data_IF_496194473074
#
_entry.id   IF_496194473074
#
_cell.length_a   1.000
_cell.length_b   1.000
_cell.length_c   1.000
_cell.angle_alpha   90.00
_cell.angle_beta   90.00
_cell.angle_gamma   90.00
#
_symmetry.space_group_name_H-M   'P 1'
#
loop_
_entity.id
_entity.type
_entity.pdbx_description
1 polymer ?
#
# COMPACT_ATOMS: atom_id res chain seq x y z
N UNK A 1 -71.97 45.27 38.56
CA UNK A 1 -71.15 45.03 37.25
C UNK A 1 -69.51 43.94 37.90
N UNK A 2 -69.84 42.99 37.21
CA UNK A 2 -69.29 41.79 37.74
C UNK A 2 -68.48 41.19 36.02
N UNK A 3 -67.51 41.30 35.50
CA UNK A 3 -66.80 41.09 34.60
C UNK A 3 -66.65 39.65 34.35
N UNK A 4 -66.90 38.88 33.42
CA UNK A 4 -66.66 37.40 33.41
C UNK A 4 -64.98 37.36 32.92
N UNK A 5 -64.45 36.02 33.91
CA UNK A 5 -63.02 35.39 33.23
C UNK A 5 -63.58 34.89 31.98
N UNK A 6 -62.13 34.73 31.21
CA UNK A 6 -61.80 34.20 30.07
C UNK A 6 -61.24 32.64 30.31
N UNK A 7 -61.47 31.70 29.49
CA UNK A 7 -61.70 30.05 29.29
C UNK A 7 -60.08 29.65 29.77
N UNK A 8 -60.19 28.69 30.76
CA UNK A 8 -58.12 28.48 30.83
C UNK A 8 -58.20 27.78 29.97
N UNK A 9 -56.66 28.10 29.14
CA UNK A 9 -56.06 27.36 28.15
C UNK A 9 -55.67 25.76 28.26
N UNK A 10 -56.21 24.91 27.37
CA UNK A 10 -55.70 23.64 27.68
C UNK A 10 -54.22 23.64 27.29
N UNK A 11 -53.68 23.03 28.12
CA UNK A 11 -51.84 22.68 27.29
C UNK A 11 -51.83 21.86 26.12
N UNK A 12 -51.34 21.99 25.44
CA UNK A 12 -51.55 21.01 24.20
C UNK A 12 -50.27 20.18 24.23
N UNK A 13 -50.67 19.08 24.87
CA UNK A 13 -50.02 17.93 25.08
C UNK A 13 -48.60 17.76 23.93
N UNK A 14 -47.64 18.06 24.19
CA UNK A 14 -46.44 17.84 22.57
C UNK A 14 -46.36 16.39 22.28
N UNK A 15 -46.29 16.11 21.08
CA UNK A 15 -46.02 14.91 20.96
C UNK A 15 -45.10 14.02 21.43
N UNK A 16 -45.41 12.45 21.98
CA UNK A 16 -43.66 12.09 22.45
C UNK A 16 -42.35 12.27 21.23
N UNK A 17 -41.45 12.73 22.18
CA UNK A 17 -40.70 12.79 21.51
C UNK A 17 -40.05 11.60 20.97
N UNK A 18 -40.13 11.46 19.50
CA UNK A 18 -39.72 10.33 18.50
C UNK A 18 -38.73 9.77 19.10
N UNK A 19 -38.49 8.64 18.97
CA UNK A 19 -37.16 7.70 19.07
C UNK A 19 -36.58 8.18 18.26
N UNK A 20 -35.60 9.17 18.07
CA UNK A 20 -34.21 9.84 17.15
C UNK A 20 -33.71 8.63 17.13
N UNK A 21 -33.47 7.43 16.31
CA UNK A 21 -33.36 6.74 15.45
C UNK A 21 -31.75 6.79 15.35
N UNK A 22 -30.81 6.45 16.84
CA UNK A 22 -29.20 6.83 17.10
C UNK A 22 -28.76 6.60 15.50
N UNK A 23 -28.11 8.08 14.88
CA UNK A 23 -27.12 8.07 13.66
C UNK A 23 -26.82 6.91 13.46
N UNK A 24 -27.09 6.26 12.37
CA UNK A 24 -26.58 4.96 11.79
C UNK A 24 -25.21 5.68 11.57
N UNK A 25 -24.22 4.33 11.96
CA UNK A 25 -22.76 5.07 11.45
C UNK A 25 -22.48 5.33 10.24
N UNK A 26 -21.27 6.30 9.74
CA UNK A 26 -21.23 6.43 8.44
C UNK A 26 -21.26 5.48 7.53
N UNK A 27 -22.43 5.38 6.43
CA UNK A 27 -23.12 4.79 5.36
C UNK A 27 -22.30 3.26 5.15
N UNK A 28 -22.37 2.13 5.82
CA UNK A 28 -21.59 1.13 5.83
C UNK A 28 -21.15 0.77 4.44
N UNK A 29 -20.14 0.25 3.58
CA UNK A 29 -19.94 -0.13 2.48
C UNK A 29 -20.29 -1.01 2.47
N UNK A 30 -21.30 -1.87 1.69
CA UNK A 30 -21.38 -3.38 1.88
C UNK A 30 -19.94 -4.17 0.66
N UNK A 31 -19.46 -5.41 0.79
CA UNK A 31 -18.63 -6.18 0.36
C UNK A 31 -18.99 -6.00 -1.58
N UNK A 32 -20.56 -6.05 -1.55
CA UNK A 32 -20.99 -5.93 -2.47
C UNK A 32 -21.40 -4.89 -3.57
N UNK A 33 -21.25 -3.76 -2.79
CA UNK A 33 -21.45 -2.07 -3.15
C UNK A 33 -20.02 -1.88 -3.50
N UNK A 34 -18.98 -2.71 -2.71
CA UNK A 34 -17.47 -1.86 -2.76
C UNK A 34 -17.03 -2.80 -4.41
N UNK A 35 -17.50 -3.97 -4.23
CA UNK A 35 -17.11 -4.67 -5.53
C UNK A 35 -17.84 -3.90 -7.03
N UNK A 36 -19.09 -3.42 -6.89
CA UNK A 36 -19.93 -2.90 -8.25
C UNK A 36 -19.01 -1.15 -8.18
N UNK A 37 -18.75 -0.62 -7.17
CA UNK A 37 -18.01 0.46 -7.35
C UNK A 37 -16.56 0.03 -8.03
N UNK A 38 -15.90 -1.00 -7.69
CA UNK A 38 -14.26 -1.17 -8.54
C UNK A 38 -14.68 -1.43 -9.77
N UNK A 39 -15.60 -2.14 -10.03
CA UNK A 39 -16.10 -2.41 -11.55
C UNK A 39 -16.88 -1.63 -12.01
N UNK A 40 -17.45 -0.57 -11.51
CA UNK A 40 -18.33 0.72 -12.73
C UNK A 40 -16.78 1.59 -12.66
N UNK A 41 -16.11 1.73 -11.73
CA UNK A 41 -14.75 2.36 -11.94
C UNK A 41 -13.67 2.34 -12.56
N UNK A 42 -13.29 0.84 -12.48
CA UNK A 42 -12.62 0.04 -13.69
C UNK A 42 -12.76 0.61 -15.28
N UNK A 43 -14.13 0.49 -15.26
CA UNK A 43 -14.60 0.43 -16.83
C UNK A 43 -14.57 1.88 -16.98
N UNK A 44 -15.04 3.22 -16.40
CA UNK A 44 -14.95 4.78 -16.88
C UNK A 44 -13.24 4.54 -16.85
N UNK A 45 -12.89 4.42 -15.76
CA UNK A 45 -11.13 5.15 -16.14
C UNK A 45 -10.25 4.12 -17.24
N UNK A 46 -10.20 3.12 -17.63
CA UNK A 46 -10.23 2.57 -18.67
C UNK A 46 -10.95 3.19 -19.68
N UNK A 47 -12.04 3.40 -19.97
CA UNK A 47 -12.19 4.23 -21.33
C UNK A 47 -11.48 5.82 -21.51
N UNK A 48 -11.22 6.15 -20.02
CA UNK A 48 -10.22 7.20 -20.10
C UNK A 48 -8.99 7.34 -20.20
N UNK A 49 -8.41 6.17 -20.47
CA UNK A 49 -6.84 5.73 -20.81
C UNK A 49 -6.47 5.47 -19.53
N UNK A 50 -7.30 5.60 -18.70
CA UNK A 50 -6.27 5.86 -17.48
C UNK A 50 -5.92 7.45 -16.73
N UNK A 51 -7.42 7.89 -17.17
CA UNK A 51 -7.44 9.66 -17.15
C UNK A 51 -8.01 9.81 -15.79
N UNK A 52 -8.13 10.83 -15.24
CA UNK A 52 -9.39 11.18 -14.31
C UNK A 52 -10.71 11.18 -14.48
N UNK A 53 -11.56 10.79 -13.53
CA UNK A 53 -12.86 10.92 -13.83
C UNK A 53 -13.33 12.37 -13.84
N UNK A 54 -13.90 13.02 -14.35
CA UNK A 54 -14.85 14.17 -13.93
C UNK A 54 -16.10 13.91 -13.32
N UNK A 55 -16.60 15.38 -13.07
CA UNK A 55 -18.21 14.96 -12.08
C UNK A 55 -19.33 14.26 -12.91
N UNK A 56 -19.45 14.30 -13.99
CA UNK A 56 -20.56 13.53 -14.99
C UNK A 56 -20.33 11.88 -15.05
N UNK A 57 -18.41 12.04 -14.92
CA UNK A 57 -18.37 10.04 -15.22
C UNK A 57 -18.67 9.39 -13.37
N UNK A 58 -18.44 10.16 -11.95
CA UNK A 58 -18.95 10.20 -11.06
C UNK A 58 -20.16 9.99 -11.30
N UNK A 59 -21.18 10.50 -11.81
CA UNK A 59 -22.51 10.28 -11.45
C UNK A 59 -23.17 9.22 -12.02
N UNK A 60 -22.22 8.69 -13.33
CA UNK A 60 -22.71 7.89 -13.72
C UNK A 60 -22.23 6.22 -13.01
N UNK A 61 -20.92 6.56 -12.41
CA UNK A 61 -20.54 5.50 -11.55
C UNK A 61 -21.47 4.92 -10.61
N UNK A 62 -21.97 5.68 -9.74
CA UNK A 62 -23.10 6.18 -8.82
C UNK A 62 -24.01 5.52 -8.98
N UNK A 63 -24.88 5.88 -10.37
CA UNK A 63 -25.80 5.36 -10.93
C UNK A 63 -25.59 3.79 -11.15
N UNK A 64 -24.62 3.35 -11.60
CA UNK A 64 -24.39 2.01 -11.80
C UNK A 64 -24.14 1.54 -10.56
N UNK A 65 -23.78 1.54 -9.81
CA UNK A 65 -23.42 0.52 -8.55
C UNK A 65 -25.29 0.76 -7.96
N UNK A 66 -26.65 2.43 -7.74
CA UNK A 66 -27.44 2.28 -7.35
C UNK A 66 -28.26 1.13 -8.38
N UNK A 67 -27.86 0.98 -9.71
CA UNK A 67 -28.54 -0.18 -10.36
C UNK A 67 -28.48 -1.45 -9.81
N UNK A 68 -26.99 -1.76 -9.27
CA UNK A 68 -26.67 -2.97 -9.11
C UNK A 68 -27.03 -3.66 -8.09
N UNK A 69 -27.37 -2.58 -7.09
CA UNK A 69 -27.32 -2.76 -5.25
C UNK A 69 -28.88 -2.15 -5.01
N UNK A 70 -29.78 -2.34 -5.59
CA UNK A 70 -30.76 -1.31 -5.67
C UNK A 70 -31.17 -1.36 -4.44
N UNK A 71 -31.03 -2.40 -3.23
CA UNK A 71 -31.98 -2.66 -2.11
C UNK A 71 -30.97 -1.81 -0.85
N UNK A 72 -30.05 -1.18 -1.24
CA UNK A 72 -29.10 -0.20 0.05
C UNK A 72 -30.01 1.53 -1.02
N UNK A 73 -31.13 1.72 0.70
CA UNK A 73 -31.41 3.40 0.83
C UNK A 73 -30.59 3.85 1.97
N UNK A 74 -30.10 4.99 1.94
CA UNK A 74 -29.86 6.15 0.61
C UNK A 74 -28.86 5.14 -0.63
N UNK A 75 -28.90 5.42 -1.44
CA UNK A 75 -27.89 5.48 -2.79
C UNK A 75 -26.98 5.99 -2.70
N UNK A 76 -26.16 5.59 -3.33
CA UNK A 76 -24.60 6.12 -2.40
C UNK A 76 -24.28 7.19 -3.58
N UNK A 77 -23.97 8.45 -3.27
CA UNK A 77 -23.37 9.58 -3.49
C UNK A 77 -22.18 9.89 -4.97
N UNK A 78 -22.30 10.38 -5.95
CA UNK A 78 -20.86 10.20 -6.72
C UNK A 78 -19.68 10.83 -6.23
N UNK A 79 -20.08 11.96 -5.05
CA UNK A 79 -18.99 12.10 -4.01
C UNK A 79 -18.63 11.08 -2.67
N UNK A 80 -19.21 10.24 -2.50
CA UNK A 80 -18.67 9.37 -1.64
C UNK A 80 -18.36 7.89 -2.51
N UNK A 81 -18.59 7.79 -3.50
CA UNK A 81 -17.70 6.80 -4.43
C UNK A 81 -16.49 7.39 -4.98
N UNK A 82 -16.38 8.40 -5.12
CA UNK A 82 -15.38 8.83 -5.18
C UNK A 82 -14.39 9.14 -4.12
N UNK A 83 -15.04 9.51 -2.87
CA UNK A 83 -14.08 9.16 -1.59
C UNK A 83 -13.76 8.11 -1.42
N UNK A 84 -14.72 7.13 -1.37
CA UNK A 84 -14.69 5.23 -1.30
C UNK A 84 -13.15 4.61 -2.25
N UNK A 85 -13.18 5.34 -3.52
CA UNK A 85 -12.56 4.92 -4.65
C UNK A 85 -11.23 5.26 -3.78
N UNK A 86 -10.93 6.39 -3.53
CA UNK A 86 -9.82 7.23 -3.18
C UNK A 86 -9.31 6.40 -2.27
N UNK A 87 -9.42 5.95 -0.88
CA UNK A 87 -9.16 5.13 0.34
C UNK A 87 -9.32 3.93 -0.28
N UNK A 88 -9.50 2.95 -1.46
CA UNK A 88 -9.61 2.02 -1.35
C UNK A 88 -7.82 1.96 -2.20
N UNK A 89 -7.47 2.68 -3.02
CA UNK A 89 -6.31 3.38 -4.02
C UNK A 89 -5.56 3.73 -3.02
N UNK A 90 -5.67 4.20 -1.98
CA UNK A 90 -4.52 4.44 -0.94
C UNK A 90 -4.20 3.20 -0.10
N UNK A 91 -5.37 2.42 0.51
CA UNK A 91 -5.13 1.11 0.92
C UNK A 91 -3.86 0.01 -0.11
N UNK A 92 -4.81 0.25 -1.44
CA UNK A 92 -3.79 -0.67 -2.07
C UNK A 92 -2.23 -0.49 -2.17
N UNK A 93 -1.91 0.78 -2.72
CA UNK A 93 -0.66 1.32 -2.42
C UNK A 93 0.02 0.95 -1.15
N UNK A 94 -0.39 1.04 -0.06
CA UNK A 94 0.10 0.59 1.44
C UNK A 94 0.50 -0.61 0.88
N UNK A 95 -0.58 -1.85 0.45
CA UNK A 95 -0.27 -3.23 0.88
C UNK A 95 0.71 -3.85 -0.24
N UNK A 96 1.08 -2.97 -1.56
CA UNK A 96 1.85 -3.49 -2.41
C UNK A 96 2.92 -3.11 -1.21
N UNK A 97 3.06 -1.60 -0.89
CA UNK A 97 4.35 -1.02 -0.56
C UNK A 97 5.31 -2.31 0.86
N UNK A 98 3.95 -3.25 1.49
CA UNK A 98 4.22 -4.15 2.61
C UNK A 98 5.05 -5.60 1.43
N UNK A 99 4.07 -5.37 0.66
CA UNK A 99 4.11 -6.81 -0.88
C UNK A 99 5.93 -6.74 -1.15
N UNK A 100 6.44 -5.56 -1.32
CA UNK A 100 7.72 -4.96 -1.97
C UNK A 100 8.84 -5.15 -0.72
N UNK A 101 8.60 -5.00 0.64
CA UNK A 101 9.04 -5.05 1.75
C UNK A 101 9.50 -6.44 2.09
N UNK A 102 9.29 -7.62 2.07
CA UNK A 102 8.72 -8.71 1.91
C UNK A 102 9.48 -9.84 0.58
N UNK A 103 10.56 -9.94 0.81
CA UNK A 103 11.30 -10.53 -0.26
C UNK A 103 11.48 -11.71 -0.56
N UNK A 104 10.47 -12.67 0.03
CA UNK A 104 11.02 -13.93 0.18
C UNK A 104 9.40 -14.86 -0.16
N UNK A 105 8.43 -14.56 0.16
CA UNK A 105 6.98 -15.20 -0.27
C UNK A 105 6.56 -14.60 -1.00
N UNK A 106 5.87 -15.46 -2.09
CA UNK A 106 4.43 -15.03 -2.86
C UNK A 106 3.51 -13.86 -1.65
N UNK A 107 3.49 -12.90 -2.35
CA UNK A 107 2.33 -12.09 -1.34
C UNK A 107 0.80 -12.00 -1.14
N UNK A 108 0.58 -12.80 -0.02
CA UNK A 108 -0.89 -13.28 -0.38
C UNK A 108 -1.55 -11.94 0.43
N UNK A 109 -2.30 -11.16 0.20
CA UNK A 109 -3.38 -10.36 0.51
C UNK A 109 -4.05 -11.16 1.49
N UNK A 110 -4.15 -10.86 2.71
CA UNK A 110 -5.79 -10.68 3.31
C UNK A 110 -6.93 -10.31 2.70
N UNK A 111 -6.71 -8.88 2.27
CA UNK A 111 -7.66 -8.20 2.09
C UNK A 111 -8.47 -8.24 0.51
N UNK A 112 -9.84 -8.57 1.20
CA UNK A 112 -10.59 -9.21 -0.24
C UNK A 112 -10.68 -8.76 -1.15
N UNK A 113 -10.20 -7.47 -1.54
CA UNK A 113 -10.75 -6.59 -2.42
C UNK A 113 -8.95 -6.26 -3.23
N UNK A 114 -7.90 -7.25 -2.97
CA UNK A 114 -6.75 -6.61 -2.98
C UNK A 114 -6.52 -7.09 -4.44
N UNK A 115 -7.02 -8.46 -4.78
CA UNK A 115 -6.81 -8.60 -6.45
C UNK A 115 -7.50 -8.15 -7.10
N UNK A 116 -8.84 -7.63 -7.18
CA UNK A 116 -9.63 -6.56 -8.14
C UNK A 116 -8.55 -5.86 -8.31
N UNK A 117 -8.42 -4.97 -7.30
CA UNK A 117 -7.55 -3.27 -7.36
C UNK A 117 -6.05 -3.92 -8.06
N UNK A 118 -5.75 -4.70 -7.94
CA UNK A 118 -4.54 -5.12 -8.47
C UNK A 118 -4.66 -5.62 -9.92
N UNK A 119 -5.32 -6.33 -10.11
CA UNK A 119 -5.72 -6.57 -11.74
C UNK A 119 -6.37 -5.19 -12.47
N UNK A 120 -6.30 -4.56 -11.92
CA UNK A 120 -7.22 -3.15 -12.25
C UNK A 120 -6.12 -2.34 -12.67
N UNK A 121 -5.09 -2.02 -11.37
CA UNK A 121 -4.13 -1.46 -11.55
C UNK A 121 -2.93 -1.58 -12.79
N UNK A 122 -2.33 -3.07 -12.60
CA UNK A 122 -1.51 -3.60 -13.71
C UNK A 122 -2.27 -3.83 -14.80
N UNK A 123 -3.43 -3.71 -15.54
CA UNK A 123 -3.79 -4.33 -16.70
C UNK A 123 -3.34 -5.20 -16.89
N UNK A 124 -4.44 -5.81 -18.00
CA UNK A 124 -4.74 -7.10 -18.83
C UNK A 124 -3.46 -6.84 -19.22
N UNK A 125 -2.26 -7.55 -19.18
CA UNK A 125 -1.40 -7.51 -20.42
C UNK A 125 -2.24 -8.25 -21.63
N UNK A 126 -2.29 -7.59 -22.62
CA UNK A 126 -2.64 -8.25 -24.04
C UNK A 126 -1.95 -9.13 -24.75
N UNK A 127 -1.64 -10.45 -23.87
CA UNK A 127 -0.79 -11.14 -24.99
C UNK A 127 -1.46 -11.03 -26.29
N UNK A 128 -1.27 -10.42 -27.22
CA UNK A 128 -1.59 -10.35 -28.84
C UNK A 128 -0.77 -11.38 -29.08
N UNK A 129 -0.37 -12.55 -29.31
CA UNK A 129 0.25 -13.07 -30.17
C UNK A 129 -0.53 -13.31 -31.46
N UNK A 130 0.59 -12.69 -32.52
CA UNK A 130 0.13 -12.73 -33.93
C UNK A 130 0.91 -11.69 -34.79
N UNK A 131 1.92 -12.69 -35.29
CA UNK A 131 2.76 -12.60 -36.61
C UNK A 131 2.43 -12.07 -37.80
N UNK A 132 2.05 -11.23 -38.02
CA UNK A 132 2.32 -10.85 -39.24
C UNK A 132 3.33 -9.11 -39.34
N UNK A 133 4.20 -10.36 -40.09
CA UNK A 133 5.44 -9.25 -41.12
C UNK A 133 4.91 -8.54 -42.54
N UNK A 134 4.89 -7.14 -42.19
CA UNK A 134 4.84 -6.60 -43.45
C UNK A 134 5.65 -4.82 -43.30
N UNK A 135 6.87 -4.42 -43.45
CA UNK A 135 6.94 -3.58 -43.81
C UNK A 135 6.91 -2.51 -44.85
N UNK A 136 6.34 -0.90 -44.12
CA UNK A 136 6.79 -0.07 -44.66
C UNK A 136 6.16 1.26 -44.28
N UNK A 137 6.61 2.10 -43.83
CA UNK A 137 6.33 3.83 -43.91
C UNK A 137 5.32 4.88 -42.96
N UNK A 138 6.03 5.44 -41.71
CA UNK A 138 5.97 6.76 -41.75
C UNK A 138 3.85 6.94 -41.14
N UNK A 139 4.25 7.15 -39.57
CA UNK A 139 3.03 8.18 -38.68
C UNK A 139 2.49 8.20 -37.41
N UNK A 140 3.49 9.13 -36.94
CA UNK A 140 3.07 9.77 -35.52
C UNK A 140 1.68 9.12 -34.50
N UNK A 141 1.59 8.74 -33.89
CA UNK A 141 0.73 9.17 -32.78
C UNK A 141 1.36 8.80 -31.76
N UNK A 142 1.31 9.93 -30.67
CA UNK A 142 2.18 9.40 -29.10
C UNK A 142 1.80 8.60 -28.07
N UNK A 143 2.45 7.66 -27.55
CA UNK A 143 2.06 6.98 -26.13
C UNK A 143 2.94 7.88 -25.70
N UNK A 144 1.90 8.49 -24.88
CA UNK A 144 2.88 8.71 -24.10
C UNK A 144 2.74 7.26 -22.54
N UNK A 145 4.51 6.76 -22.46
CA UNK A 145 4.74 5.94 -21.26
C UNK A 145 5.21 7.17 -20.43
N UNK A 146 4.36 7.25 -19.96
CA UNK A 146 4.68 8.16 -18.58
C UNK A 146 5.12 7.32 -17.42
N UNK A 147 6.19 6.72 -17.89
CA UNK A 147 7.58 6.57 -16.15
C UNK A 147 6.94 7.04 -15.32
N UNK A 148 7.16 5.26 -14.78
CA UNK A 148 7.30 5.09 -13.15
C UNK A 148 7.71 5.96 -11.88
N UNK A 149 8.32 6.84 -12.26
CA UNK A 149 9.48 8.22 -11.44
C UNK A 149 8.80 8.80 -10.57
N UNK A 150 7.65 8.92 -10.47
CA UNK A 150 6.61 10.11 -9.15
C UNK A 150 6.87 9.34 -8.19
N UNK A 151 7.22 8.16 -7.64
CA UNK A 151 6.65 7.44 -6.68
C UNK A 151 8.15 8.27 -5.22
N UNK A 152 9.08 8.76 -5.33
CA UNK A 152 10.14 9.87 -4.08
C UNK A 152 9.74 10.97 -3.98
N UNK A 153 8.64 11.97 -4.36
CA UNK A 153 8.59 13.25 -3.81
C UNK A 153 6.93 13.04 -3.28
N UNK A 154 6.52 13.05 -2.40
CA UNK A 154 5.30 13.53 -1.27
C UNK A 154 6.06 12.68 -0.20
N UNK A 155 6.87 13.16 0.60
CA UNK A 155 7.30 12.61 2.43
C UNK A 155 5.98 13.75 2.90
N UNK A 156 5.42 14.00 3.85
CA UNK A 156 4.42 14.47 4.73
C UNK A 156 2.86 14.03 5.74
N UNK A 157 3.38 13.69 6.71
CA UNK A 157 2.45 13.59 7.92
C UNK A 157 1.54 12.91 7.65
N UNK A 158 1.49 12.01 9.12
CA UNK A 158 0.44 11.11 9.63
C UNK A 158 1.03 10.23 10.73
N UNK A 159 1.27 10.59 12.05
CA UNK A 159 2.14 9.82 12.73
C UNK A 159 0.88 8.44 13.62
N UNK A 160 1.63 7.77 13.84
CA UNK A 160 1.04 6.35 15.16
C UNK A 160 2.22 6.53 16.16
N UNK A 161 1.41 6.68 17.22
CA UNK A 161 2.45 6.89 18.10
C UNK A 161 1.73 5.45 19.35
N UNK A 162 2.78 5.13 19.40
CA UNK A 162 2.88 3.23 20.43
C UNK A 162 3.56 3.65 21.66
N UNK A 163 3.02 3.55 22.87
CA UNK A 163 3.55 4.00 24.13
C UNK A 163 3.67 2.59 24.79
N UNK A 164 4.92 2.18 24.86
CA UNK A 164 5.52 0.80 25.92
C UNK A 164 6.06 1.58 26.89
N UNK A 165 6.46 0.70 28.49
CA UNK A 165 6.63 1.03 29.46
C UNK A 165 8.24 0.84 29.19
N UNK A 166 8.77 1.77 29.98
CA UNK A 166 10.07 2.00 30.43
C UNK A 166 10.79 0.42 30.99
N UNK A 167 12.03 -0.06 30.34
CA UNK A 167 12.64 -1.09 31.07
C UNK A 167 13.34 -2.16 30.60
N UNK A 168 14.07 -1.50 29.65
CA UNK A 168 15.17 -3.09 28.79
C UNK A 168 16.24 -1.44 28.08
N UNK A 169 17.72 -1.24 28.11
CA UNK A 169 18.55 -0.80 28.07
C UNK A 169 19.22 -1.30 26.76
N UNK A 170 19.12 -1.11 25.27
CA UNK A 170 20.15 -0.94 24.30
C UNK A 170 20.50 0.24 24.15
N UNK A 171 22.41 -0.31 23.97
CA UNK A 171 22.90 0.53 23.30
C UNK A 171 22.44 1.24 22.14
N UNK A 172 22.28 2.62 22.21
CA UNK A 172 21.53 3.78 20.42
C UNK A 172 22.71 4.00 20.05
N UNK A 173 23.13 3.78 18.72
CA UNK A 173 23.78 4.51 17.45
C UNK A 173 23.38 5.77 17.74
N UNK A 174 24.13 7.18 18.08
CA UNK A 174 23.98 8.61 17.46
C UNK A 174 23.82 8.40 16.28
N UNK A 175 23.19 9.65 15.73
CA UNK A 175 22.95 10.32 14.46
C UNK A 175 23.83 11.20 14.23
N UNK A 176 25.45 10.91 13.22
CA UNK A 176 26.14 11.61 13.15
C UNK A 176 25.45 12.75 11.84
N UNK A 177 24.73 14.03 12.35
CA UNK A 177 24.62 14.90 11.54
C UNK A 177 26.13 15.24 10.80
N UNK A 178 26.27 14.63 9.51
CA UNK A 178 27.20 15.31 8.52
C UNK A 178 26.44 15.64 7.23
N UNK A 179 26.29 16.80 7.36
CA UNK A 179 26.11 17.92 6.24
C UNK A 179 27.16 17.61 5.06
N UNK A 180 27.26 16.82 4.43
CA UNK A 180 27.75 16.85 2.91
C UNK A 180 27.84 17.69 1.88
N UNK A 181 28.65 18.93 1.76
CA UNK A 181 27.67 19.84 1.48
C UNK A 181 28.09 18.88 -0.84
N UNK A 182 27.54 19.22 -1.48
CA UNK A 182 27.95 18.86 -2.57
C UNK A 182 28.96 19.91 -3.23
N UNK A 183 30.28 19.62 -3.51
CA UNK A 183 31.22 20.22 -4.23
C UNK A 183 32.26 19.37 -4.04
N UNK A 184 32.45 18.71 -4.38
CA UNK A 184 33.96 17.77 -5.13
C UNK A 184 34.12 17.13 -6.60
N UNK A 185 34.15 18.40 -7.14
CA UNK A 185 35.17 18.71 -8.24
C UNK A 185 36.14 17.39 -8.45
N UNK A 186 35.68 16.60 -10.00
CA UNK A 186 36.71 15.62 -10.64
C UNK A 186 36.56 16.42 -12.04
N UNK A 187 36.97 17.58 -12.22
CA UNK A 187 37.70 17.78 -13.50
C UNK A 187 38.94 16.80 -14.17
N UNK A 188 38.29 16.39 -15.36
CA UNK A 188 39.50 16.22 -16.39
C UNK A 188 39.44 16.93 -17.43
N UNK A 189 40.00 17.99 -17.65
CA UNK A 189 40.74 18.53 -18.57
C UNK A 189 41.98 16.99 -19.63
N UNK A 190 41.03 16.60 -20.42
CA UNK A 190 41.45 15.74 -21.29
C UNK A 190 41.79 16.85 -22.72
N UNK A 191 42.97 17.74 -22.89
CA UNK A 191 43.30 18.08 -23.80
C UNK A 191 44.36 17.13 -24.48
N UNK A 192 44.02 16.53 -25.60
CA UNK A 192 44.84 15.60 -26.25
C UNK A 192 43.83 14.63 -26.98
N UNK A 193 43.90 14.67 -28.07
CA UNK A 193 43.51 13.34 -29.63
C UNK A 193 42.11 13.17 -29.50
N UNK A 194 41.37 13.65 -30.39
CA UNK A 194 39.81 12.76 -30.78
C UNK A 194 40.06 11.77 -31.68
N UNK A 195 39.83 10.40 -30.61
CA UNK A 195 40.12 9.27 -31.06
C UNK A 195 38.76 9.18 -30.85
N UNK A 196 37.35 9.57 -31.90
CA UNK A 196 36.03 9.29 -31.84
C UNK A 196 35.66 8.13 -31.32
N UNK A 197 35.72 7.79 -30.54
CA UNK A 197 34.46 6.51 -29.52
C UNK A 197 33.31 6.79 -29.69
N UNK A 198 32.72 6.10 -30.07
CA UNK A 198 31.20 6.40 -30.40
C UNK A 198 30.47 6.82 -29.31
N UNK A 199 29.66 7.96 -29.39
CA UNK A 199 28.98 8.20 -27.88
C UNK A 199 27.73 6.76 -27.44
N UNK A 200 27.63 6.15 -28.23
CA UNK A 200 26.93 4.51 -28.03
C UNK A 200 27.73 3.48 -26.72
N UNK A 201 28.98 3.66 -27.35
CA UNK A 201 30.15 2.71 -26.53
C UNK A 201 29.97 3.24 -24.66
N UNK A 202 30.51 4.42 -25.12
CA UNK A 202 30.68 5.54 -23.63
C UNK A 202 28.81 5.03 -22.71
N UNK A 203 27.70 5.31 -23.73
CA UNK A 203 26.50 4.81 -22.72
C UNK A 203 26.51 3.90 -22.43
N UNK A 204 26.53 2.46 -23.50
CA UNK A 204 26.64 1.10 -23.05
C UNK A 204 27.23 0.92 -21.51
N UNK A 205 28.68 1.97 -21.71
CA UNK A 205 29.91 1.60 -20.46
C UNK A 205 28.82 1.86 -19.13
N UNK A 206 28.59 2.89 -19.37
CA UNK A 206 27.50 3.42 -17.96
C UNK A 206 27.02 3.21 -18.01
N UNK A 207 25.88 2.39 -18.75
CA UNK A 207 24.71 1.47 -18.17
C UNK A 207 25.18 0.32 -17.68
N UNK A 208 26.18 -0.35 -18.27
CA UNK A 208 26.80 -1.92 -17.81
C UNK A 208 27.56 -1.35 -16.35
N UNK A 209 28.08 -0.14 -16.21
CA UNK A 209 28.71 0.17 -15.00
C UNK A 209 27.38 -0.01 -13.87
N UNK A 210 26.71 0.66 -13.86
CA UNK A 210 25.12 0.51 -13.17
C UNK A 210 24.74 -0.72 -12.99
N UNK A 211 24.52 -1.36 -13.82
CA UNK A 211 23.68 -2.79 -13.51
C UNK A 211 24.41 -3.69 -12.86
N UNK A 212 25.50 -3.49 -12.97
CA UNK A 212 26.65 -4.65 -12.11
C UNK A 212 26.76 -4.06 -10.81
N UNK A 213 26.40 -2.75 -10.29
CA UNK A 213 26.70 -2.11 -8.76
C UNK A 213 25.44 -2.49 -8.77
N UNK A 214 23.91 -2.42 -9.04
CA UNK A 214 22.90 -2.92 -8.82
C UNK A 214 22.86 -4.61 -8.50
N UNK A 215 23.10 -5.34 -9.21
CA UNK A 215 23.05 -6.72 -9.04
C UNK A 215 24.07 -7.26 -8.00
N UNK A 216 25.29 -6.34 -7.44
CA UNK A 216 26.05 -6.41 -6.43
C UNK A 216 24.90 -5.83 -5.23
N UNK A 217 24.73 -4.96 -4.67
CA UNK A 217 23.61 -4.70 -4.24
C UNK A 217 22.36 -5.66 -3.83
N UNK A 218 22.06 -6.20 -4.45
CA UNK A 218 20.71 -7.11 -4.71
C UNK A 218 21.75 -8.58 -4.01
N UNK A 219 22.76 -8.70 -4.52
CA UNK A 219 23.82 -10.03 -3.97
C UNK A 219 23.90 -9.66 -2.45
N UNK A 220 24.69 -8.69 -2.15
CA UNK A 220 24.89 -8.13 -0.89
C UNK A 220 23.85 -8.67 0.07
N UNK A 221 22.43 -7.90 0.00
CA UNK A 221 21.10 -7.68 0.40
C UNK A 221 20.73 -8.92 0.59
N UNK A 222 20.20 -10.10 -0.59
CA UNK A 222 20.59 -11.58 -0.32
C UNK A 222 21.14 -11.98 0.67
N UNK A 223 22.38 -11.99 0.76
CA UNK A 223 23.91 -12.39 1.83
C UNK A 223 23.00 -12.14 3.01
N UNK A 224 22.64 -10.96 3.44
CA UNK A 224 22.26 -10.43 4.70
C UNK A 224 21.11 -10.89 5.23
N UNK A 225 19.83 -10.99 4.63
CA UNK A 225 19.31 -11.97 5.00
C UNK A 225 19.13 -13.29 4.86
N UNK A 226 19.90 -14.02 4.18
CA UNK A 226 20.15 -15.41 4.39
C UNK A 226 21.10 -15.64 5.76
N UNK A 227 21.79 -14.44 6.56
CA UNK A 227 22.14 -14.40 7.67
C UNK A 227 21.49 -13.93 8.80
N UNK A 228 20.44 -13.50 8.41
CA UNK A 228 19.52 -13.19 9.50
C UNK A 228 18.41 -14.21 9.51
N UNK A 229 18.06 -15.13 8.48
CA UNK A 229 17.51 -15.91 8.84
C UNK A 229 18.01 -16.86 9.25
N UNK A 230 19.37 -17.60 9.12
CA UNK A 230 20.00 -18.58 10.07
C UNK A 230 20.13 -18.32 11.40
N UNK A 231 20.57 -17.09 11.57
CA UNK A 231 20.52 -16.57 12.75
C UNK A 231 19.04 -16.57 13.49
N UNK A 232 17.88 -16.43 13.03
CA UNK A 232 16.91 -16.34 13.46
C UNK A 232 16.40 -18.18 13.76
N UNK A 233 16.67 -18.89 12.80
CA UNK A 233 16.76 -20.04 13.09
C UNK A 233 17.38 -20.79 13.64
N UNK A 234 18.80 -20.13 14.13
CA UNK A 234 19.69 -20.66 14.90
C UNK A 234 19.47 -20.80 16.41
N UNK A 235 18.80 -19.72 16.64
CA UNK A 235 18.24 -18.63 17.75
C UNK A 235 17.25 -19.74 18.74
N UNK A 236 16.21 -19.48 17.90
CA UNK A 236 15.13 -20.61 17.50
C UNK A 236 15.29 -21.78 18.31
N UNK A 237 16.36 -23.01 17.51
CA UNK A 237 16.82 -24.15 17.70
C UNK A 237 17.24 -24.46 19.18
N UNK A 238 18.26 -23.11 19.18
CA UNK A 238 18.89 -22.96 20.91
C UNK A 238 17.88 -22.78 21.99
N UNK A 239 16.52 -22.78 22.09
CA UNK A 239 15.99 -21.53 22.75
C UNK A 239 15.09 -23.39 23.24
N UNK A 240 14.83 -24.23 21.97
CA UNK A 240 14.31 -25.73 22.06
C UNK A 240 14.80 -25.91 23.13
N UNK A 241 16.04 -26.27 22.49
CA UNK A 241 17.21 -27.17 22.98
C UNK A 241 17.78 -26.93 24.64
N UNK A 242 17.75 -25.90 24.76
CA UNK A 242 18.01 -25.05 26.32
C UNK A 242 16.37 -25.87 27.26
N UNK A 243 15.43 -25.34 26.88
CA UNK A 243 14.09 -25.88 27.44
C UNK A 243 14.04 -26.88 27.73
N UNK A 244 14.64 -28.49 26.43
CA UNK A 244 14.62 -29.52 26.92
C UNK A 244 15.86 -29.71 27.75
N UNK A 245 17.03 -29.03 27.92
CA UNK A 245 18.40 -29.58 28.80
C UNK A 245 17.61 -29.46 30.17
N UNK A 246 16.96 -28.12 30.62
CA UNK A 246 16.08 -27.82 31.67
C UNK A 246 15.48 -28.69 32.12
N UNK A 247 14.44 -29.01 31.47
CA UNK A 247 13.64 -30.35 31.99
C UNK A 247 14.00 -31.68 32.11
N UNK A 248 15.09 -31.99 31.40
CA UNK A 248 15.96 -33.11 31.96
C UNK A 248 16.73 -33.07 32.87
N UNK A 249 17.25 -32.16 33.12
CA UNK A 249 17.94 -31.53 34.47
C UNK A 249 17.21 -31.33 35.80
N UNK A 250 16.24 -30.98 35.48
CA UNK A 250 14.96 -31.31 37.02
C UNK A 250 14.40 -32.30 37.63
N UNK A 251 14.27 -33.29 35.91
CA UNK A 251 13.83 -34.55 36.09
C UNK A 251 14.71 -35.74 36.76
N UNK A 252 16.22 -35.41 36.38
CA UNK A 252 17.44 -35.64 37.22
C UNK A 252 17.71 -35.76 38.16
N UNK A 253 17.59 -33.99 38.75
CA UNK A 253 17.54 -33.73 40.05
C UNK A 253 16.78 -34.61 41.27
N UNK A 254 15.24 -34.29 40.72
CA UNK A 254 14.17 -35.28 41.45
C UNK A 254 14.37 -36.45 41.55
N UNK A 255 14.91 -37.27 40.84
CA UNK A 255 14.87 -38.90 40.75
C UNK A 255 16.23 -38.96 41.73
N UNK A 256 17.10 -38.15 41.27
CA UNK A 256 18.51 -38.31 42.31
C UNK A 256 18.02 -38.11 44.15
N UNK A 257 16.87 -36.95 44.16
CA UNK A 257 16.87 -36.85 45.41
C UNK A 257 15.94 -38.21 46.09
N UNK A 258 14.97 -38.42 45.30
CA UNK A 258 14.11 -39.25 45.63
C UNK A 258 15.21 -40.95 45.76
N UNK A 259 16.34 -41.20 45.14
CA UNK A 259 16.90 -41.94 45.71
C UNK A 259 18.04 -41.80 47.00
N UNK A 260 17.75 -40.57 47.30
CA UNK A 260 18.87 -40.35 48.64
C UNK A 260 18.05 -40.13 49.80
N UNK A 261 16.67 -40.31 49.78
CA UNK A 261 15.61 -40.95 51.43
C UNK A 261 15.16 -42.21 50.85
#
# INVERSE_FOLDING_TARGET
>A
MASPDPPSAIPLQQPPPSSSSRRLPPPCWSPDETLALIHSYRHRWHSLGRGNLKANHWQEVADAISARCPYVSPPKTPIQCRHKMEKLRKRYRTEIQRANSLPLSPFNSSWPHFNLMDSMEKGLKQENDSDQEIKNGHGLQGSNARSLNNLYRNGFGGGFRIRIPTGFNIPQPQPVNQRVNPNLNYGTRVTGKKRERDPVVSAIKVMGDGFVKMEKMKMEMAKEIEIMRMEMEMKRTAMILESQHRIVEAFAKAVSEKNKA
#
